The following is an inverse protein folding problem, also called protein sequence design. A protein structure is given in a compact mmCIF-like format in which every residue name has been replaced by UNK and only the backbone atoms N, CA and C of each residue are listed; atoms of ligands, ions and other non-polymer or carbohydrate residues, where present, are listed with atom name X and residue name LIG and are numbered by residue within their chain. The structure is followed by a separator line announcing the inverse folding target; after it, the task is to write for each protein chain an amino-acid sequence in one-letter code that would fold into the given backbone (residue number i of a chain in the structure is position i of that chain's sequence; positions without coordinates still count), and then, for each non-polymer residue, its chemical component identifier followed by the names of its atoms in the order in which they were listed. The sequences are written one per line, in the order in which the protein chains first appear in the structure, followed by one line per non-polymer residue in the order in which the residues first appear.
data_IF_354494023187
#
_entry.id   IF_354494023187
#
_cell.length_a   1.000
_cell.length_b   1.000
_cell.length_c   1.000
_cell.angle_alpha   90.00
_cell.angle_beta   90.00
_cell.angle_gamma   90.00
#
_symmetry.space_group_name_H-M   'P 1'
#
loop_
_entity.id
_entity.type
_entity.pdbx_description
1 polymer ?
#
# COMPACT_ATOMS: atom_id res chain seq x y z
N UNK A 1 25.48 21.90 -28.47
CA UNK A 1 24.72 22.39 -27.90
C UNK A 1 23.31 20.96 -27.93
N UNK A 2 23.80 19.91 -28.75
CA UNK A 2 23.41 18.50 -28.60
C UNK A 2 23.40 17.53 -27.37
N UNK A 3 25.01 18.04 -26.69
CA UNK A 3 24.82 17.21 -25.49
C UNK A 3 23.74 17.93 -24.10
N UNK A 4 23.25 18.90 -23.95
CA UNK A 4 22.48 19.48 -23.36
C UNK A 4 20.82 18.77 -23.79
N UNK A 5 20.69 18.75 -25.16
CA UNK A 5 19.37 18.45 -25.42
C UNK A 5 18.61 17.26 -24.95
N UNK A 6 19.90 16.76 -25.36
CA UNK A 6 19.76 15.37 -25.15
C UNK A 6 19.94 14.33 -23.74
N UNK A 7 20.33 15.34 -22.75
CA UNK A 7 20.88 15.40 -21.15
C UNK A 7 19.55 15.83 -20.82
N UNK A 8 18.78 16.48 -21.48
CA UNK A 8 17.55 17.20 -20.37
C UNK A 8 16.13 15.95 -21.25
N UNK A 9 16.23 15.56 -21.96
CA UNK A 9 15.29 14.36 -22.65
C UNK A 9 15.52 13.14 -21.67
N UNK A 10 16.64 12.89 -21.97
CA UNK A 10 17.16 11.78 -20.39
C UNK A 10 16.58 11.38 -19.12
N UNK A 11 16.90 12.98 -18.77
CA UNK A 11 16.36 13.02 -17.52
C UNK A 11 15.34 13.09 -17.44
N UNK A 12 14.05 13.56 -18.15
CA UNK A 12 12.99 13.80 -18.19
C UNK A 12 12.60 12.39 -18.09
N UNK A 13 12.78 11.74 -18.75
CA UNK A 13 12.37 10.21 -19.58
C UNK A 13 12.61 9.30 -18.31
N UNK A 14 13.90 9.35 -17.53
CA UNK A 14 13.89 8.81 -16.01
C UNK A 14 13.29 8.82 -15.35
N UNK A 15 13.12 10.28 -14.78
CA UNK A 15 12.08 10.53 -14.01
C UNK A 15 10.77 10.44 -14.28
N UNK A 16 10.29 10.15 -15.38
CA UNK A 16 8.54 9.46 -15.30
C UNK A 16 8.70 8.29 -15.42
N UNK A 17 9.72 7.53 -15.87
CA UNK A 17 9.46 5.82 -15.67
C UNK A 17 10.01 5.75 -13.79
N UNK A 18 10.82 6.60 -13.10
CA UNK A 18 11.05 6.11 -11.89
C UNK A 18 9.63 6.96 -10.98
N UNK A 19 8.85 7.88 -11.72
CA UNK A 19 7.91 8.03 -10.59
C UNK A 19 6.54 7.15 -10.90
N UNK A 20 6.39 6.50 -12.21
CA UNK A 20 5.33 5.39 -12.35
C UNK A 20 5.56 4.43 -11.78
N UNK A 21 7.15 4.07 -11.81
CA UNK A 21 7.29 2.30 -11.25
C UNK A 21 7.00 2.84 -9.58
N UNK A 22 7.35 3.72 -9.32
CA UNK A 22 6.99 4.13 -7.50
C UNK A 22 6.15 4.17 -7.02
N UNK A 23 5.23 4.69 -7.91
CA UNK A 23 3.57 4.86 -8.08
C UNK A 23 2.58 3.63 -8.43
N UNK A 24 3.16 2.81 -9.05
CA UNK A 24 2.40 1.45 -9.01
C UNK A 24 2.67 0.36 -8.29
N UNK A 25 4.01 0.42 -7.53
CA UNK A 25 4.56 0.09 -5.94
C UNK A 25 3.81 0.33 -5.26
N UNK A 26 3.95 1.64 -4.59
CA UNK A 26 3.49 1.95 -3.20
C UNK A 26 1.43 1.58 -4.01
N UNK A 27 0.91 1.86 -4.33
CA UNK A 27 -0.42 1.91 -5.06
C UNK A 27 -0.83 0.14 -4.78
N UNK A 28 0.39 -1.15 -5.35
CA UNK A 28 -0.08 -1.77 -5.12
C UNK A 28 0.11 -2.81 -3.37
N UNK A 29 0.87 -2.21 -3.43
CA UNK A 29 1.23 -2.45 -1.43
C UNK A 29 0.24 -1.68 -0.84
N UNK A 30 -0.29 -0.82 -0.55
CA UNK A 30 -1.39 -0.09 0.03
C UNK A 30 -3.14 -1.15 -0.18
N UNK A 31 -2.90 -1.46 -1.68
CA UNK A 31 -4.19 -2.33 -1.83
C UNK A 31 -4.03 -3.42 -1.32
N UNK A 32 -2.89 -4.18 -1.14
CA UNK A 32 -2.13 -5.42 -0.25
C UNK A 32 -2.57 -5.70 0.65
N UNK A 33 -2.37 -4.38 1.29
CA UNK A 33 -2.58 -4.19 2.70
C UNK A 33 -3.80 -3.89 3.52
N UNK A 34 -5.06 -3.26 2.61
CA UNK A 34 -5.83 -2.93 2.46
C UNK A 34 -6.92 -4.01 2.22
N UNK A 35 -6.82 -4.75 1.29
CA UNK A 35 -7.46 -6.17 0.84
C UNK A 35 -6.97 -6.91 2.12
N UNK A 36 -5.91 -7.33 3.02
CA UNK A 36 -5.75 -8.01 3.64
C UNK A 36 -6.39 -8.09 5.35
N UNK A 37 -6.47 -6.20 5.53
CA UNK A 37 -7.31 -5.92 6.81
C UNK A 37 -8.60 -6.42 6.33
N UNK A 38 -9.41 -5.68 5.62
CA UNK A 38 -10.81 -6.21 5.05
C UNK A 38 -11.29 -7.59 5.36
N UNK A 39 -10.39 -8.23 5.00
CA UNK A 39 -10.22 -10.18 4.87
C UNK A 39 -10.36 -10.53 7.07
N UNK A 40 -9.22 -9.85 7.36
CA UNK A 40 -9.47 -10.08 8.62
C UNK A 40 -10.38 -9.39 9.74
N UNK A 41 -11.11 -7.93 9.57
CA UNK A 41 -12.09 -7.55 9.93
C UNK A 41 -13.55 -7.96 9.45
N UNK A 42 -13.79 -8.98 8.39
CA UNK A 42 -14.91 -9.49 8.29
C UNK A 42 -14.45 -10.97 9.39
N UNK A 43 -13.78 -11.59 9.05
CA UNK A 43 -13.43 -12.60 10.07
C UNK A 43 -13.73 -12.49 10.99
N UNK A 44 -13.16 -11.14 12.18
CA UNK A 44 -13.82 -10.66 13.35
C UNK A 44 -14.89 -10.57 13.29
N UNK A 45 -15.93 -9.90 12.62
CA UNK A 45 -17.27 -9.92 12.31
C UNK A 45 -18.25 -11.03 12.64
N UNK A 46 -17.87 -11.99 11.83
CA UNK A 46 -18.09 -13.79 11.98
C UNK A 46 -17.42 -14.40 12.84
N UNK A 47 -17.25 -13.97 13.84
CA UNK A 47 -16.75 -14.09 15.31
C UNK A 47 -15.72 -15.48 15.16
N UNK A 48 -15.48 -15.80 14.13
CA UNK A 48 -13.81 -16.46 13.51
C UNK A 48 -12.84 -15.94 14.28
N UNK A 49 -12.31 -14.96 14.14
CA UNK A 49 -11.25 -14.68 14.61
C UNK A 49 -11.44 -13.62 15.51
N UNK A 50 -10.60 -13.78 17.01
CA UNK A 50 -10.28 -12.65 17.64
C UNK A 50 -9.74 -11.16 17.24
N UNK A 51 -9.90 -10.43 17.47
CA UNK A 51 -9.94 -8.56 17.53
C UNK A 51 -8.74 -8.39 17.62
N UNK A 52 -7.85 -8.92 18.67
CA UNK A 52 -6.22 -8.92 19.06
C UNK A 52 -5.40 -10.03 18.03
N UNK A 53 -5.90 -11.08 17.45
CA UNK A 53 -5.22 -11.57 16.91
C UNK A 53 -5.41 -11.74 15.01
N UNK A 54 -6.34 -11.01 15.17
CA UNK A 54 -6.72 -9.78 13.56
C UNK A 54 -5.48 -8.78 13.26
N UNK A 55 -5.63 -7.87 14.63
CA UNK A 55 -4.69 -7.05 14.80
C UNK A 55 -3.10 -7.07 14.93
N UNK A 56 -2.84 -8.16 14.97
CA UNK A 56 -1.39 -8.78 15.23
C UNK A 56 -1.13 -9.25 13.43
N UNK A 57 -2.46 -9.81 13.28
CA UNK A 57 -1.64 -10.59 11.69
C UNK A 57 -1.73 -9.15 10.83
N UNK A 58 -2.50 -8.17 10.82
CA UNK A 58 -2.49 -7.13 10.03
C UNK A 58 -1.21 -5.89 10.55
N UNK A 59 -0.24 -6.55 11.75
CA UNK A 59 0.88 -5.50 11.75
C UNK A 59 0.55 -4.39 12.37
N UNK A 60 -0.96 -4.42 13.36
CA UNK A 60 -1.43 -2.83 13.74
C UNK A 60 -2.15 -3.89 15.32
N UNK A 61 -2.06 -2.14 15.95
CA UNK A 61 -2.25 -2.30 17.22
C UNK A 61 -3.97 -2.97 17.03
N UNK A 62 -4.56 -2.67 17.93
CA UNK A 62 -5.89 -2.94 18.19
C UNK A 62 -6.96 -1.85 18.26
N UNK A 63 -6.51 -0.93 18.55
CA UNK A 63 -7.37 0.85 18.29
C UNK A 63 -6.80 0.91 16.66
N UNK A 64 -5.82 0.18 16.72
CA UNK A 64 -6.29 0.92 15.23
C UNK A 64 -6.73 0.05 13.88
N UNK A 65 -6.95 -1.05 14.17
CA UNK A 65 -7.64 -2.61 13.30
C UNK A 65 -9.26 -1.94 13.86
N UNK A 66 -9.68 -1.61 14.81
CA UNK A 66 -10.90 -1.47 15.02
C UNK A 66 -11.59 0.26 14.13
N UNK A 67 -11.30 0.46 13.87
CA UNK A 67 -11.35 1.39 12.94
C UNK A 67 -11.95 1.23 11.19
N UNK A 68 -11.43 -0.17 11.16
CA UNK A 68 -11.66 -0.98 9.85
C UNK A 68 -13.14 -1.69 10.51
N UNK A 69 -13.06 -2.27 11.66
CA UNK A 69 -14.44 -2.77 12.07
C UNK A 69 -15.61 -2.21 12.33
N UNK A 70 -15.52 -1.15 13.05
CA UNK A 70 -16.34 0.02 13.29
C UNK A 70 -16.41 1.60 12.56
#
# INVERSE_FOLDING_TARGET
MEGIEKGRIEGIEKGRREGIEKGRLEGIREGKLEGAVTTLASLVKDGILSIEDAAKRANMSVEVFKKYIY
#
